data_IF_008275932240
#
_entry.id   IF_008275932240
#
_cell.length_a   1.000
_cell.length_b   1.000
_cell.length_c   1.000
_cell.angle_alpha   90.00
_cell.angle_beta   90.00
_cell.angle_gamma   90.00
#
_symmetry.space_group_name_H-M   'P 1'
#
loop_
_entity.id
_entity.type
_entity.pdbx_description
1 polymer ?
#
# COMPACT_ATOMS: atom_id res chain seq x y z
N UNK A 1 -18.29 -12.27 4.13
CA UNK A 1 -17.26 -12.03 3.35
C UNK A 1 -17.38 -11.53 1.55
N UNK A 2 -18.39 -12.07 1.12
CA UNK A 2 -18.24 -11.91 -0.62
C UNK A 2 -18.76 -10.38 -0.82
N UNK A 3 -20.02 -10.33 -0.12
CA UNK A 3 -20.32 -8.72 0.11
C UNK A 3 -19.19 -7.31 0.21
N UNK A 4 -18.34 -8.13 1.02
CA UNK A 4 -17.06 -6.97 1.43
C UNK A 4 -16.40 -6.81 0.75
N UNK A 5 -15.86 -7.78 -0.23
CA UNK A 5 -14.90 -7.75 -1.39
C UNK A 5 -15.97 -6.91 -2.13
N UNK A 6 -16.97 -6.97 -2.57
CA UNK A 6 -17.50 -6.45 -3.95
C UNK A 6 -18.26 -5.30 -3.05
N UNK A 7 -18.08 -4.33 -1.96
CA UNK A 7 -17.69 -3.06 -1.73
C UNK A 7 -16.86 -2.42 -1.75
N UNK A 8 -15.50 -3.37 -1.21
CA UNK A 8 -14.37 -2.49 -1.69
C UNK A 8 -13.78 -2.13 -3.10
N UNK A 9 -13.58 -3.02 -3.82
CA UNK A 9 -13.82 -3.16 -5.26
C UNK A 9 -14.61 -2.04 -5.82
N UNK A 10 -15.93 -2.23 -5.34
CA UNK A 10 -17.10 -1.26 -6.00
C UNK A 10 -16.44 0.41 -5.55
N UNK A 11 -15.89 0.16 -4.34
CA UNK A 11 -15.74 1.45 -3.61
C UNK A 11 -14.29 2.11 -4.37
N UNK A 12 -13.41 0.93 -5.00
CA UNK A 12 -11.55 1.92 -5.32
C UNK A 12 -12.38 2.31 -7.13
N UNK A 13 -13.23 1.46 -7.67
CA UNK A 13 -13.78 1.78 -8.89
C UNK A 13 -14.40 3.35 -8.76
N UNK A 14 -15.01 3.64 -7.98
CA UNK A 14 -15.69 5.00 -7.69
C UNK A 14 -14.73 5.85 -7.40
N UNK A 15 -13.78 5.28 -6.33
CA UNK A 15 -12.53 6.40 -6.59
C UNK A 15 -11.76 6.66 -7.44
N UNK A 16 -11.66 6.14 -8.54
CA UNK A 16 -10.80 6.67 -9.66
C UNK A 16 -11.63 7.45 -10.37
N UNK A 17 -12.74 7.72 -10.30
CA UNK A 17 -13.86 8.78 -10.83
C UNK A 17 -14.07 10.28 -9.89
N UNK A 18 -13.84 9.88 -8.75
CA UNK A 18 -14.80 10.72 -7.75
C UNK A 18 -13.95 10.90 -6.10
N UNK A 19 -14.50 12.07 -5.63
CA UNK A 19 -13.70 11.85 -4.30
C UNK A 19 -15.11 11.18 -3.31
N UNK A 20 -14.03 10.51 -2.67
CA UNK A 20 -14.69 9.82 -1.55
C UNK A 20 -16.72 11.03 -0.88
N UNK A 21 -16.17 12.45 -1.03
CA UNK A 21 -17.65 13.03 -0.94
C UNK A 21 -18.37 13.08 -1.45
N UNK A 22 -18.24 12.95 -2.65
CA UNK A 22 -19.09 12.51 -4.00
C UNK A 22 -19.76 11.18 -3.60
N UNK A 23 -19.46 10.08 -2.98
CA UNK A 23 -20.04 8.69 -3.33
C UNK A 23 -21.30 8.95 -2.34
N UNK A 24 -21.90 8.26 -2.48
CA UNK A 24 -22.91 8.10 -1.73
C UNK A 24 -23.32 6.58 -1.83
N UNK A 25 -24.07 5.68 0.00
CA UNK A 25 -23.46 4.96 0.02
C UNK A 25 -25.00 4.18 -1.08
N UNK A 26 -26.32 4.76 -1.18
CA UNK A 26 -26.61 4.26 -2.83
C UNK A 26 -25.94 4.01 -3.86
N UNK A 27 -24.83 4.64 -4.50
CA UNK A 27 -24.10 4.48 -5.81
C UNK A 27 -23.23 3.50 -5.34
N UNK A 28 -22.87 3.36 -4.24
CA UNK A 28 -22.02 2.05 -3.85
C UNK A 28 -22.74 1.10 -4.37
N UNK A 29 -23.55 0.69 -3.22
CA UNK A 29 -24.27 -0.33 -3.30
C UNK A 29 -24.97 -0.94 -5.01
N UNK A 30 -25.26 0.44 -5.74
CA UNK A 30 -25.65 -0.13 -6.85
C UNK A 30 -23.94 -0.54 -7.67
N UNK A 31 -23.36 0.31 -7.64
CA UNK A 31 -22.09 -0.14 -8.02
C UNK A 31 -21.33 -1.55 -7.57
N UNK A 32 -21.72 -2.24 -6.60
CA UNK A 32 -21.24 -3.34 -5.58
C UNK A 32 -22.20 -4.44 -6.10
N UNK A 33 -23.44 -4.11 -6.82
CA UNK A 33 -25.00 -5.05 -6.67
C UNK A 33 -25.01 -5.78 -5.54
N UNK A 34 -24.91 -4.90 -4.48
CA UNK A 34 -25.68 -5.39 -3.18
C UNK A 34 -26.90 -4.78 -2.93
N UNK A 35 -27.78 -4.72 -1.66
CA UNK A 35 -28.30 -3.62 -1.07
C UNK A 35 -27.70 -2.93 -0.18
N UNK A 36 -28.15 -1.97 0.41
CA UNK A 36 -28.13 -0.91 1.28
C UNK A 36 -28.40 -2.02 2.66
N UNK A 37 -29.25 -2.68 3.22
CA UNK A 37 -29.11 -3.13 4.27
C UNK A 37 -27.81 -4.04 4.53
N UNK A 38 -27.49 -4.61 3.47
CA UNK A 38 -25.89 -5.61 3.51
C UNK A 38 -24.62 -4.32 3.90
N UNK A 39 -24.44 -3.34 2.79
CA UNK A 39 -23.82 -2.16 3.09
C UNK A 39 -23.86 -2.09 4.65
N UNK A 40 -24.98 -1.03 5.28
CA UNK A 40 -25.33 -1.20 6.87
C UNK A 40 -24.89 -2.57 7.53
N UNK A 41 -24.64 -3.68 7.17
CA UNK A 41 -24.54 -4.62 8.58
C UNK A 41 -22.96 -5.01 8.57
N UNK A 42 -22.01 -4.09 8.02
CA UNK A 42 -21.12 -4.36 7.76
C UNK A 42 -20.14 -3.03 8.22
N UNK A 43 -20.45 -1.74 7.99
CA UNK A 43 -20.33 -0.57 7.49
C UNK A 43 -21.25 0.73 8.09
N UNK A 44 -21.31 1.72 9.04
CA UNK A 44 -22.19 2.67 8.89
C UNK A 44 -22.00 3.58 8.40
N UNK A 45 -20.53 4.34 7.28
CA UNK A 45 -20.26 4.95 6.37
C UNK A 45 -19.32 4.53 5.86
N UNK A 46 -19.15 5.78 4.59
CA UNK A 46 -18.23 5.29 3.42
C UNK A 46 -16.39 4.97 3.91
N UNK A 47 -16.43 6.24 4.86
CA UNK A 47 -14.97 5.90 5.62
C UNK A 47 -14.42 5.10 5.91
N UNK A 48 -15.12 4.18 7.23
CA UNK A 48 -15.41 2.70 7.50
C UNK A 48 -14.99 1.83 7.11
N UNK A 49 -15.74 1.81 5.94
CA UNK A 49 -15.46 0.59 4.48
C UNK A 49 -14.10 1.13 3.78
N UNK A 50 -13.57 2.45 3.56
CA UNK A 50 -12.26 2.90 3.05
C UNK A 50 -11.32 2.59 4.21
N UNK A 51 -11.47 2.63 5.15
CA UNK A 51 -10.59 2.38 6.37
C UNK A 51 -10.47 0.76 6.53
N UNK A 52 -11.31 0.15 6.73
CA UNK A 52 -10.82 -1.42 6.60
C UNK A 52 -10.25 -2.10 5.17
N UNK A 53 -10.65 -1.01 3.95
CA UNK A 53 -9.59 -1.62 2.78
C UNK A 53 -8.28 -1.06 2.46
N UNK A 54 -8.36 0.70 3.31
CA UNK A 54 -6.58 0.56 3.72
C UNK A 54 -6.03 -0.44 4.78
N UNK A 55 -6.53 -0.85 5.48
CA UNK A 55 -6.16 -1.94 6.34
C UNK A 55 -5.72 -2.97 6.41
N UNK A 56 -6.33 -3.97 5.46
CA UNK A 56 -6.48 -4.94 4.65
C UNK A 56 -5.01 -4.88 3.73
N UNK A 57 -4.76 -3.49 2.91
CA UNK A 57 -3.56 -2.92 1.70
C UNK A 57 -2.44 -3.33 2.93
N UNK A 58 -2.17 -2.40 3.81
CA UNK A 58 -1.31 -2.22 4.59
C UNK A 58 -0.95 -3.29 4.90
N UNK A 59 -2.05 -4.16 5.76
CA UNK A 59 -1.78 -5.45 6.52
C UNK A 59 -1.15 -6.45 5.26
N UNK A 60 -1.21 -6.42 3.69
CA UNK A 60 -0.54 -7.73 3.20
C UNK A 60 0.84 -7.13 2.82
N UNK A 61 0.96 -5.65 3.03
CA UNK A 61 2.47 -4.91 2.41
C UNK A 61 3.04 -4.98 3.79
N UNK A 62 2.59 -5.32 4.84
CA UNK A 62 3.34 -5.34 6.09
C UNK A 62 4.18 -6.33 5.97
N UNK A 63 2.98 -7.62 5.98
CA UNK A 63 3.83 -9.19 6.34
C UNK A 63 4.20 -9.51 5.39
N UNK A 64 4.45 -9.34 4.18
CA UNK A 64 5.23 -9.83 2.67
C UNK A 64 6.77 -8.84 3.17
N UNK A 65 6.54 -7.87 3.71
CA UNK A 65 7.89 -6.58 4.07
C UNK A 65 8.74 -7.57 5.02
N UNK A 66 7.97 -7.83 6.39
CA UNK A 66 8.16 -8.57 7.40
C UNK A 66 8.44 -10.13 7.42
N UNK A 67 7.86 -10.82 6.23
CA UNK A 67 8.21 -12.31 6.34
C UNK A 67 9.68 -12.90 6.15
N UNK A 68 10.64 -11.79 5.89
CA UNK A 68 12.20 -12.37 5.19
C UNK A 68 12.78 -11.58 6.54
N UNK A 69 12.28 -10.87 7.11
CA UNK A 69 13.09 -10.66 8.68
C UNK A 69 13.40 -12.03 9.54
N UNK A 70 12.63 -12.93 9.84
CA UNK A 70 12.67 -14.16 10.14
C UNK A 70 13.80 -15.08 9.95
N UNK A 71 14.21 -14.96 8.49
CA UNK A 71 14.98 -15.66 7.92
C UNK A 71 16.43 -15.32 8.40
N UNK A 72 16.84 -15.63 9.49
CA UNK A 72 18.17 -15.60 10.01
C UNK A 72 19.61 -16.01 9.38
N UNK A 73 19.07 -15.87 7.53
CA UNK A 73 20.48 -15.87 6.83
C UNK A 73 20.53 -15.12 5.51
N UNK A 74 19.35 -14.41 5.58
CA UNK A 74 19.36 -12.69 4.44
C UNK A 74 20.63 -12.15 4.89
N UNK A 75 21.70 -11.65 3.87
CA UNK A 75 22.68 -10.79 4.45
C UNK A 75 21.45 -9.46 4.32
N UNK A 76 21.72 -8.56 4.83
CA UNK A 76 21.23 -7.21 4.61
C UNK A 76 20.71 -6.38 2.97
N UNK A 77 21.96 -7.37 2.25
CA UNK A 77 21.72 -6.88 0.75
C UNK A 77 21.01 -7.97 -0.04
N UNK A 78 20.40 -8.84 0.52
CA UNK A 78 19.42 -9.27 -0.29
C UNK A 78 18.00 -9.29 -0.09
N UNK A 79 17.20 -7.77 -0.93
CA UNK A 79 16.10 -7.69 -1.15
C UNK A 79 15.18 -8.65 -1.55
N UNK A 80 15.38 -9.76 -1.38
CA UNK A 80 14.18 -10.75 -1.77
C UNK A 80 12.42 -10.11 -1.78
N UNK A 81 12.32 -9.65 -0.18
CA UNK A 81 11.25 -9.06 -0.03
C UNK A 81 10.50 -7.77 -1.16
N UNK A 82 11.52 -7.14 -1.40
CA UNK A 82 11.09 -6.22 -2.69
C UNK A 82 10.47 -6.69 -3.88
N UNK A 83 10.65 -8.16 -4.26
CA UNK A 83 10.12 -8.65 -4.93
C UNK A 83 8.67 -9.31 -4.86
N UNK A 84 8.56 -9.56 -3.53
CA UNK A 84 6.87 -10.18 -2.97
C UNK A 84 5.88 -8.55 -2.92
N UNK A 85 6.73 -7.86 -2.42
CA UNK A 85 5.89 -6.44 -2.21
C UNK A 85 5.58 -6.01 -3.59
N UNK A 86 6.59 -6.20 -4.43
CA UNK A 86 6.48 -5.49 -6.23
C UNK A 86 5.10 -6.16 -6.96
N UNK A 87 5.14 -7.93 -6.46
CA UNK A 87 4.10 -8.32 -7.08
C UNK A 87 2.73 -7.74 -6.34
N UNK A 88 2.52 -7.73 -5.46
CA UNK A 88 1.51 -7.31 -4.64
C UNK A 88 0.91 -6.24 -4.86
N UNK A 89 1.52 -5.17 -4.94
CA UNK A 89 1.48 -3.75 -5.71
C UNK A 89 1.18 -3.81 -7.28
N UNK A 90 1.79 -4.84 -7.83
CA UNK A 90 1.08 -4.61 -9.03
C UNK A 90 -0.33 -5.65 -9.06
N UNK A 91 -0.47 -6.44 -8.09
CA UNK A 91 -1.79 -6.88 -8.21
C UNK A 91 -3.05 -5.87 -7.93
N UNK A 92 -2.54 -5.10 -7.26
CA UNK A 92 -3.35 -3.99 -6.87
C UNK A 92 -3.09 -2.54 -6.81
N UNK A 93 -2.74 -2.68 -8.06
CA UNK A 93 -2.19 -1.46 -8.90
C UNK A 93 -2.88 -0.36 -8.99
N UNK A 94 -4.48 -0.32 -9.45
CA UNK A 94 -5.39 0.11 -9.06
C UNK A 94 -5.86 0.94 -7.65
N UNK A 95 -5.73 -0.03 -6.70
CA UNK A 95 -6.23 0.26 -5.62
C UNK A 95 -4.67 1.25 -5.05
N UNK A 96 -3.71 1.07 -5.08
CA UNK A 96 -2.64 1.52 -5.12
C UNK A 96 -2.49 3.18 -5.35
N UNK A 97 -2.30 2.54 -6.65
CA UNK A 97 -2.05 4.64 -7.35
C UNK A 97 -3.35 5.09 -7.08
N UNK A 98 -4.36 4.83 -6.63
CA UNK A 98 -5.86 5.56 -5.97
C UNK A 98 -5.62 6.65 -4.61
N UNK A 99 -4.81 5.40 -4.02
CA UNK A 99 -5.04 6.44 -2.88
C UNK A 99 -3.36 6.88 -2.78
N UNK A 100 -2.60 6.60 -3.63
CA UNK A 100 -1.12 7.57 -3.30
C UNK A 100 -1.64 8.27 -4.15
N UNK A 101 -1.60 8.39 -5.51
CA UNK A 101 -1.52 9.29 -7.06
C UNK A 101 -2.63 10.02 -6.97
N UNK A 102 -3.96 9.49 -7.59
CA UNK A 102 -4.65 9.85 -8.27
C UNK A 102 -5.87 10.38 -7.61
N UNK A 103 -5.78 10.53 -5.78
CA UNK A 103 -6.63 10.51 -4.86
C UNK A 103 -5.76 10.37 -3.89
N UNK A 104 -5.04 11.11 -3.11
CA UNK A 104 -4.00 10.79 -1.83
C UNK A 104 -4.45 11.09 -0.94
N UNK A 105 -4.60 9.50 -0.69
CA UNK A 105 -5.12 9.48 1.12
C UNK A 105 -4.01 9.56 1.90
N UNK A 106 -4.21 11.09 2.88
CA UNK A 106 -3.31 10.82 3.74
C UNK A 106 -3.26 9.64 4.82
N UNK A 107 -4.18 9.22 5.50
CA UNK A 107 -4.10 8.05 6.44
C UNK A 107 -3.65 6.90 5.73
N UNK A 108 -4.34 6.31 4.52
CA UNK A 108 -3.45 5.39 3.84
C UNK A 108 -1.91 5.55 3.80
N UNK A 109 -1.34 6.60 3.52
CA UNK A 109 0.35 6.93 3.16
C UNK A 109 1.21 6.66 4.84
N UNK A 110 0.22 7.04 5.56
CA UNK A 110 0.68 7.02 6.58
C UNK A 110 1.00 5.93 7.26
N UNK A 111 -0.22 5.09 7.21
CA UNK A 111 -0.23 3.68 7.50
C UNK A 111 0.90 2.80 6.85
N UNK A 112 0.97 2.89 5.69
CA UNK A 112 2.23 2.33 4.70
C UNK A 112 3.52 2.32 5.30
N UNK A 113 3.64 4.14 5.29
CA UNK A 113 5.05 4.65 5.98
C UNK A 113 5.39 3.99 7.30
N UNK A 114 4.20 4.18 8.22
CA UNK A 114 4.48 3.38 9.71
C UNK A 114 4.51 2.05 9.42
N UNK A 115 3.70 1.00 8.85
CA UNK A 115 4.42 -0.10 8.42
C UNK A 115 5.87 -0.17 8.03
N UNK A 116 6.41 0.18 6.87
CA UNK A 116 7.86 0.42 6.17
C UNK A 116 8.94 0.76 7.89
N UNK A 117 8.42 1.60 8.24
CA UNK A 117 9.39 2.46 9.42
C UNK A 117 9.58 0.99 10.46
N UNK A 118 8.31 0.40 10.48
CA UNK A 118 8.49 -0.43 11.91
C UNK A 118 9.06 -1.95 10.90
N UNK A 119 8.94 -1.67 9.95
CA UNK A 119 9.82 -3.16 9.33
C UNK A 119 11.42 -2.31 9.69
N UNK A 120 11.87 -1.45 9.28
CA UNK A 120 13.02 -0.98 9.86
C UNK A 120 13.91 -0.92 10.83
N UNK A 121 13.19 -0.44 12.21
CA UNK A 121 13.27 -0.92 13.44
C UNK A 121 13.45 -2.23 13.35
N UNK A 122 13.00 -3.25 13.01
CA UNK A 122 12.98 -4.88 13.09
C UNK A 122 14.24 -4.97 12.55
N UNK A 123 14.63 -4.42 11.55
CA UNK A 123 16.35 -4.77 11.34
C UNK A 123 17.37 -4.67 11.49
N UNK A 124 17.20 -3.37 12.25
CA UNK A 124 18.41 -3.04 13.22
C UNK A 124 19.08 -1.31 12.83
N UNK A 125 18.59 -1.18 11.59
CA UNK A 125 18.72 0.09 11.14
C UNK A 125 18.78 1.60 12.37
N UNK A 126 19.75 2.26 12.08
CA UNK A 126 19.83 3.52 13.02
C UNK A 126 18.09 4.24 13.10
N UNK A 127 18.08 4.03 14.85
CA UNK A 127 16.69 4.86 15.20
C UNK A 127 16.70 6.72 14.79
N UNK A 128 16.56 6.74 13.66
CA UNK A 128 16.65 7.98 13.24
C UNK A 128 15.25 8.38 12.80
N UNK A 129 14.48 8.86 13.10
CA UNK A 129 12.89 9.11 12.98
C UNK A 129 12.88 9.93 10.98
N UNK A 130 14.07 11.03 11.10
CA UNK A 130 14.03 11.20 10.21
C UNK A 130 14.18 10.48 8.72
N UNK A 131 15.37 9.94 8.91
CA UNK A 131 16.33 8.96 8.14
C UNK A 131 14.96 7.91 7.79
N UNK A 132 14.01 7.39 8.86
CA UNK A 132 13.15 6.75 8.69
C UNK A 132 11.67 7.33 7.76
N UNK A 133 11.13 8.40 8.06
CA UNK A 133 10.36 9.16 6.91
C UNK A 133 11.33 9.51 5.68
N UNK A 134 12.46 9.60 5.55
CA UNK A 134 12.67 9.61 4.00
C UNK A 134 13.26 8.17 3.29
N UNK A 135 13.38 7.26 3.62
CA UNK A 135 12.93 6.05 3.12
C UNK A 135 11.56 5.44 2.74
N UNK A 136 10.83 5.51 3.93
CA UNK A 136 9.58 5.45 3.62
C UNK A 136 9.21 6.29 2.26
N UNK A 137 8.86 7.33 2.44
CA UNK A 137 8.73 8.03 1.56
C UNK A 137 8.58 7.79 0.23
N UNK A 138 10.72 7.79 0.45
CA UNK A 138 11.17 7.45 -0.99
C UNK A 138 11.10 6.01 -2.04
N UNK A 139 10.69 4.89 -0.77
CA UNK A 139 10.12 4.04 -0.98
C UNK A 139 8.47 3.57 -1.94
N UNK A 140 7.81 4.05 -1.03
CA UNK A 140 6.63 4.67 -1.92
C UNK A 140 6.23 5.04 -3.08
N UNK A 141 7.34 6.53 -2.94
CA UNK A 141 7.53 6.95 -4.72
C UNK A 141 7.95 6.33 -5.87
N UNK A 142 9.25 5.34 -5.66
CA UNK A 142 9.73 4.02 -6.21
C UNK A 142 8.71 3.82 -6.67
N UNK A 143 7.55 3.00 -5.32
CA UNK A 143 6.16 2.55 -6.13
C UNK A 143 5.50 2.82 -7.24
N UNK A 144 4.64 3.62 -6.68
CA UNK A 144 3.96 4.50 -7.88
C UNK A 144 4.91 5.03 -8.80
N UNK A 145 6.05 5.73 -9.05
CA UNK A 145 6.85 5.67 -10.46
C UNK A 145 6.94 3.89 -11.06
N UNK A 146 6.72 3.29 -10.70
CA UNK A 146 7.47 2.10 -11.53
C UNK A 146 5.93 1.54 -12.06
N UNK A 147 4.46 1.72 -10.91
CA UNK A 147 3.17 1.55 -11.53
C UNK A 147 3.12 1.90 -12.90
N UNK A 148 3.30 3.61 -12.56
CA UNK A 148 2.98 4.20 -14.01
C UNK A 148 3.60 3.95 -14.96
N UNK A 149 5.09 3.60 -14.70
CA UNK A 149 6.30 3.49 -15.80
C UNK A 149 6.56 2.09 -16.26
N UNK A 150 5.69 0.85 -16.19
CA UNK A 150 6.00 -0.53 -16.00
C UNK A 150 6.97 -1.18 -17.19
N UNK A 151 7.43 -0.63 -18.09
CA UNK A 151 7.98 -0.68 -19.45
C UNK A 151 9.36 0.33 -19.18
N UNK A 152 9.66 1.11 -18.40
CA UNK A 152 10.56 1.84 -18.45
C UNK A 152 11.92 1.35 -17.37
N UNK A 153 11.58 0.26 -16.57
CA UNK A 153 12.70 -0.26 -15.29
C UNK A 153 11.94 -1.81 -15.31
N UNK A 154 13.23 -2.36 -15.08
CA UNK A 154 12.97 -4.06 -14.94
C UNK A 154 12.92 -3.92 -13.09
N UNK A 155 11.92 -4.94 -13.25
CA UNK A 155 12.24 -4.54 -11.21
C UNK A 155 13.35 -4.79 -10.14
N UNK A 156 14.34 -5.32 -10.97
CA UNK A 156 15.74 -5.35 -10.38
C UNK A 156 16.49 -3.53 -10.65
N UNK A 157 15.86 -2.78 -11.25
CA UNK A 157 16.72 -1.94 -11.62
C UNK A 157 16.26 -1.08 -10.08
N UNK A 158 15.04 -0.71 -10.46
CA UNK A 158 14.22 -0.34 -9.09
C UNK A 158 14.71 -0.91 -7.43
N UNK A 159 14.73 -1.75 -7.41
CA UNK A 159 15.70 -2.55 -6.61
C UNK A 159 17.04 -2.15 -6.10
N UNK A 160 17.48 -2.03 -7.32
CA UNK A 160 19.01 -1.53 -6.89
C UNK A 160 19.24 -0.26 -6.59
N UNK A 161 18.00 0.80 -7.30
CA UNK A 161 17.90 2.22 -6.96
C UNK A 161 18.00 2.45 -5.62
N UNK A 162 16.60 1.79 -4.91
CA UNK A 162 16.17 1.62 -3.51
C UNK A 162 17.57 1.02 -2.45
N UNK A 163 18.15 0.25 -2.60
CA UNK A 163 19.39 -0.78 -2.09
C UNK A 163 20.20 1.09 -2.36
N UNK A 164 20.26 1.63 -3.23
CA UNK A 164 22.08 2.63 -3.49
C UNK A 164 21.50 3.67 -2.24
N UNK A 165 19.85 4.17 -2.03
CA UNK A 165 19.62 5.09 -1.38
C UNK A 165 19.48 4.78 0.08
N UNK A 166 19.19 3.82 0.47
CA UNK A 166 19.71 2.67 1.93
C UNK A 166 20.79 2.41 1.93
N UNK A 167 21.76 2.94 1.27
CA UNK A 167 23.17 2.30 1.49
C UNK A 167 23.95 3.96 1.82
N UNK A 168 23.15 4.89 1.26
CA UNK A 168 24.02 6.09 1.65
C UNK A 168 24.00 6.39 3.09
N UNK A 169 23.02 5.99 3.86
CA UNK A 169 22.89 6.14 5.32
C UNK A 169 23.76 5.00 5.95
N UNK A 170 23.83 4.41 5.40
CA UNK A 170 24.89 3.38 6.65
C UNK A 170 26.39 3.76 6.48
N UNK A 171 26.81 4.97 6.39
CA UNK A 171 27.93 5.57 6.92
C UNK A 171 27.99 6.29 7.86
#
# INVERSE_FOLDING_TARGET
>A
MKSKVALKRALIKLLTRQSLMQISVKKLCQEAEVGRSTFYSHYNNLDELLEELENDLVKELSVRDSELADRKKTKPSDFSYFLDVVDYIKEHKTEILVLTKFRPDARFIEKWKNAIKANLHKRGLPKDDLLYEMVAAETIAAFDYYLLSPEKYSESQIQKVVVQALKIFEK
#
